data_IF_947431978813
#
_entry.id   IF_947431978813
#
_cell.length_a   1.000
_cell.length_b   1.000
_cell.length_c   1.000
_cell.angle_alpha   90.00
_cell.angle_beta   90.00
_cell.angle_gamma   90.00
#
_symmetry.space_group_name_H-M   'P 1'
#
loop_
_entity.id
_entity.type
_entity.pdbx_description
1 polymer ?
#
# COMPACT_ATOMS: atom_id res chain seq x y z
N UNK A 1 -4.56 -23.65 -6.97
CA UNK A 1 -6.15 -23.32 -6.58
C UNK A 1 -7.19 -22.86 -7.72
N UNK A 2 -8.06 -23.35 -7.52
CA UNK A 2 -9.09 -22.28 -8.08
C UNK A 2 -9.19 -20.82 -8.15
N UNK A 3 -9.54 -19.58 -9.15
CA UNK A 3 -9.77 -18.43 -8.96
C UNK A 3 -11.52 -17.86 -9.54
N UNK A 4 -11.47 -16.93 -8.59
CA UNK A 4 -12.93 -16.34 -8.94
C UNK A 4 -12.65 -15.08 -8.62
N UNK A 5 -12.89 -14.05 -9.79
CA UNK A 5 -13.07 -12.66 -9.78
C UNK A 5 -14.63 -12.27 -9.23
N UNK A 6 -14.27 -10.73 -8.54
CA UNK A 6 -15.35 -10.15 -7.90
C UNK A 6 -15.60 -8.53 -8.03
N UNK A 7 -16.56 -8.62 -8.56
CA UNK A 7 -16.55 -6.71 -8.35
C UNK A 7 -17.60 -6.11 -7.48
N UNK A 8 -16.60 -5.07 -7.25
CA UNK A 8 -17.10 -4.43 -5.56
C UNK A 8 -16.82 -2.94 -6.35
N UNK A 9 -17.41 -2.02 -5.59
CA UNK A 9 -16.81 -0.55 -5.98
C UNK A 9 -15.91 -0.60 -5.41
N UNK A 10 -14.93 1.16 -5.67
CA UNK A 10 -13.73 1.45 -5.58
C UNK A 10 -13.64 2.28 -4.39
N UNK A 11 -12.67 1.69 -3.38
CA UNK A 11 -12.38 2.56 -2.58
C UNK A 11 -10.76 2.21 -2.58
N UNK A 12 -10.23 2.68 -1.69
CA UNK A 12 -8.35 3.01 -1.46
C UNK A 12 -7.80 1.85 -0.53
N UNK A 13 -8.85 1.91 0.79
CA UNK A 13 -8.04 0.52 1.83
C UNK A 13 -9.35 0.27 2.47
N UNK A 14 -10.74 0.00 1.53
CA UNK A 14 -11.34 -1.08 2.14
C UNK A 14 -11.58 -1.14 3.76
N UNK A 15 -11.23 -0.07 4.59
CA UNK A 15 -10.69 -0.19 5.94
C UNK A 15 -12.17 0.03 6.90
N UNK A 16 -12.97 0.72 6.08
CA UNK A 16 -14.42 1.13 6.60
C UNK A 16 -14.65 2.12 5.71
N UNK A 17 -16.25 2.78 5.77
CA UNK A 17 -16.77 3.88 5.17
C UNK A 17 -15.94 5.12 6.04
N UNK A 18 -15.20 5.70 5.66
CA UNK A 18 -14.82 7.47 5.02
C UNK A 18 -14.93 8.32 4.36
N UNK A 19 -15.22 9.74 4.93
CA UNK A 19 -15.28 10.87 4.09
C UNK A 19 -14.26 10.90 2.58
N UNK A 20 -12.45 10.40 3.35
CA UNK A 20 -11.53 10.27 2.42
C UNK A 20 -11.55 9.32 1.64
N UNK A 21 -12.48 8.07 1.56
CA UNK A 21 -12.32 7.14 1.27
C UNK A 21 -13.95 6.34 1.03
N UNK A 22 -14.59 7.38 -0.28
CA UNK A 22 -16.18 7.32 0.07
C UNK A 22 -16.22 5.77 -1.01
N UNK A 23 -16.96 4.46 -0.51
CA UNK A 23 -17.39 3.59 -2.36
C UNK A 23 -17.28 4.55 -3.53
N UNK A 24 -16.74 4.17 -4.75
CA UNK A 24 -17.19 5.04 -5.61
C UNK A 24 -17.80 3.63 -7.01
N UNK A 25 -18.67 4.13 -7.60
CA UNK A 25 -18.87 3.49 -8.66
C UNK A 25 -19.76 2.21 -7.83
N UNK A 26 -20.20 1.12 -7.98
CA UNK A 26 -20.97 -0.59 -8.07
C UNK A 26 -22.74 -0.83 -8.09
N UNK A 27 -23.02 0.56 -9.39
CA UNK A 27 -24.42 -0.01 -9.23
C UNK A 27 -25.11 1.34 -9.27
N UNK A 28 -26.66 1.55 -8.93
CA UNK A 28 -27.45 2.55 -8.66
C UNK A 28 -27.84 2.52 -7.33
N UNK A 29 -27.20 1.56 -6.51
CA UNK A 29 -27.25 1.24 -5.19
C UNK A 29 -26.82 2.55 -4.47
N UNK A 30 -25.12 2.53 -4.42
CA UNK A 30 -24.89 3.33 -3.53
C UNK A 30 -25.03 4.92 -3.88
N UNK A 31 -25.31 4.82 -5.10
CA UNK A 31 -26.56 6.57 -4.95
C UNK A 31 -27.62 7.15 -4.27
N UNK A 32 -28.48 6.10 -3.86
CA UNK A 32 -29.43 5.72 -3.08
C UNK A 32 -29.23 5.76 -1.64
N UNK A 33 -28.28 4.87 -0.99
CA UNK A 33 -28.67 4.82 0.35
C UNK A 33 -26.95 4.89 0.71
N UNK A 34 -26.32 5.27 0.45
CA UNK A 34 -24.72 5.22 1.26
C UNK A 34 -23.92 4.18 1.38
N UNK A 35 -24.30 2.75 1.25
CA UNK A 35 -23.98 1.41 2.39
C UNK A 35 -23.94 0.62 0.60
N UNK A 36 -22.65 0.26 0.52
CA UNK A 36 -22.04 -1.06 -0.54
C UNK A 36 -21.83 -1.96 0.04
N UNK A 37 -21.90 -2.77 1.28
CA UNK A 37 -21.73 -3.96 2.10
C UNK A 37 -19.85 -4.32 2.08
N UNK A 38 -19.16 -3.79 1.01
CA UNK A 38 -17.76 -4.19 0.75
C UNK A 38 -17.13 -3.25 1.35
N UNK A 39 -17.12 -2.31 2.08
CA UNK A 39 -16.53 -1.14 2.86
C UNK A 39 -15.21 -1.89 3.93
N UNK A 40 -15.41 -2.96 4.69
CA UNK A 40 -14.64 -3.52 5.39
C UNK A 40 -14.25 -5.13 4.51
N UNK A 41 -14.09 -4.63 3.38
CA UNK A 41 -13.76 -5.95 3.16
C UNK A 41 -12.08 -6.57 3.33
N UNK A 42 -11.28 -5.05 4.20
CA UNK A 42 -9.91 -5.54 4.18
C UNK A 42 -9.78 -5.17 5.72
N UNK A 43 -10.83 -5.03 6.42
CA UNK A 43 -10.67 -4.99 8.38
C UNK A 43 -10.51 -6.28 8.83
N UNK A 44 -9.77 -6.33 9.41
CA UNK A 44 -9.14 -7.61 10.68
C UNK A 44 -10.26 -7.55 11.17
N UNK A 45 -10.57 -8.79 11.60
CA UNK A 45 -11.57 -9.22 12.46
C UNK A 45 -11.00 -9.55 13.76
N UNK A 46 -11.71 -9.47 15.35
CA UNK A 46 -11.27 -9.57 16.50
C UNK A 46 -10.38 -11.36 16.28
N UNK A 47 -11.15 -12.31 15.47
CA UNK A 47 -10.84 -13.87 15.06
C UNK A 47 -10.31 -13.95 14.30
N UNK A 48 -9.00 -12.92 13.88
CA UNK A 48 -7.81 -13.09 12.84
C UNK A 48 -8.46 -13.21 11.18
N UNK A 49 -9.86 -13.27 10.98
CA UNK A 49 -10.13 -13.47 9.72
C UNK A 49 -10.48 -12.28 9.35
N UNK A 50 -10.48 -12.00 7.78
CA UNK A 50 -11.56 -11.07 6.72
C UNK A 50 -12.64 -11.14 6.55
N UNK A 51 -13.54 -10.73 6.15
CA UNK A 51 -14.64 -11.09 5.56
C UNK A 51 -15.27 -10.56 4.91
N UNK A 52 -14.90 -10.69 3.39
CA UNK A 52 -15.55 -10.01 1.98
C UNK A 52 -16.98 -10.37 1.46
N UNK A 53 -17.32 -9.43 1.27
CA UNK A 53 -18.60 -9.25 0.42
C UNK A 53 -18.62 -8.47 -0.86
N UNK A 54 -19.48 -8.80 -1.64
CA UNK A 54 -19.69 -8.68 -3.41
C UNK A 54 -21.33 -8.83 -3.25
N UNK A 55 -21.67 -8.12 -4.30
CA UNK A 55 -23.28 -7.99 -4.33
C UNK A 55 -23.70 -9.61 -4.96
N UNK A 56 -24.66 -10.08 -4.73
CA UNK A 56 -25.40 -11.63 -5.48
C UNK A 56 -26.58 -10.86 -5.59
N UNK A 57 -27.34 -9.75 -5.00
CA UNK A 57 -29.04 -9.48 -5.27
C UNK A 57 -28.99 -9.07 -6.70
N UNK A 58 -30.05 -9.40 -7.97
CA UNK A 58 -30.27 -8.84 -9.10
C UNK A 58 -31.85 -8.60 -8.65
N UNK A 59 -32.17 -7.24 -8.54
CA UNK A 59 -33.74 -6.84 -8.18
C UNK A 59 -34.02 -7.71 -6.60
N UNK A 60 -35.08 -8.47 -6.93
CA UNK A 60 -35.65 -9.63 -5.76
C UNK A 60 -35.27 -10.70 -5.46
N UNK A 61 -34.26 -11.17 -5.92
CA UNK A 61 -33.57 -12.35 -6.01
C UNK A 61 -31.71 -11.77 -5.79
N UNK A 62 -32.05 -12.90 -4.70
CA UNK A 62 -29.93 -13.39 -3.84
C UNK A 62 -29.98 -14.03 -4.69
N UNK A 63 -28.80 -13.98 -6.03
CA UNK A 63 -28.39 -15.48 -6.76
C UNK A 63 -27.05 -16.22 -6.26
N UNK A 64 -26.84 -17.11 -6.31
CA UNK A 64 -26.40 -18.26 -5.51
C UNK A 64 -25.06 -18.06 -6.89
N UNK A 65 -23.90 -18.84 -6.05
CA UNK A 65 -22.88 -18.63 -6.31
C UNK A 65 -22.47 -19.94 -6.91
N UNK A 66 -22.28 -20.81 -8.17
CA UNK A 66 -21.93 -22.18 -8.48
C UNK A 66 -20.26 -22.52 -8.03
N UNK A 67 -20.60 -22.56 -6.65
CA UNK A 67 -19.01 -22.98 -6.10
C UNK A 67 -18.82 -24.64 -6.70
N UNK A 68 -19.75 -25.19 -7.16
CA UNK A 68 -19.18 -26.74 -8.33
C UNK A 68 -18.24 -26.23 -9.37
N UNK A 69 -18.24 -24.75 -9.45
CA UNK A 69 -17.67 -24.83 -10.57
C UNK A 69 -15.32 -24.51 -10.40
N UNK A 70 -16.04 -24.32 -8.84
CA UNK A 70 -14.73 -24.39 -8.20
C UNK A 70 -14.11 -25.57 -7.39
N UNK A 71 -14.86 -26.40 -7.48
CA UNK A 71 -14.30 -27.75 -7.09
C UNK A 71 -15.26 -28.31 -5.60
N UNK A 72 -16.66 -27.87 -5.12
CA UNK A 72 -16.93 -28.43 -4.45
C UNK A 72 -18.23 -29.33 -4.83
N UNK A 73 -19.19 -29.71 -4.20
CA UNK A 73 -20.36 -30.56 -4.69
C UNK A 73 -21.53 -29.84 -4.57
N UNK A 74 -22.58 -30.05 -5.49
CA UNK A 74 -23.92 -29.28 -6.05
C UNK A 74 -24.71 -29.05 -4.41
N UNK A 75 -24.43 -30.01 -3.43
CA UNK A 75 -25.36 -30.29 -2.50
C UNK A 75 -24.32 -29.47 -1.31
N UNK A 76 -22.55 -28.74 -1.28
CA UNK A 76 -22.54 -28.18 -0.48
C UNK A 76 -22.79 -26.62 -0.19
N UNK A 77 -22.37 -26.25 0.38
CA UNK A 77 -22.94 -24.88 1.09
C UNK A 77 -21.82 -23.86 1.24
N UNK A 78 -20.67 -24.58 1.04
CA UNK A 78 -19.26 -23.45 0.96
C UNK A 78 -18.25 -24.01 0.19
N UNK A 79 -17.07 -23.83 -0.34
CA UNK A 79 -16.09 -24.30 -1.02
C UNK A 79 -14.50 -23.71 0.11
N UNK A 80 -14.06 -24.36 -0.16
CA UNK A 80 -12.47 -23.97 0.79
C UNK A 80 -11.25 -24.18 -0.14
N UNK A 81 -10.36 -23.08 -0.30
CA UNK A 81 -9.13 -23.72 -0.82
C UNK A 81 -9.36 -22.54 -2.39
N UNK A 82 -10.22 -21.67 -2.61
CA UNK A 82 -10.39 -20.79 -3.50
C UNK A 82 -9.61 -19.00 -3.25
N UNK A 83 -9.09 -18.72 -4.37
CA UNK A 83 -8.44 -17.69 -4.50
C UNK A 83 -9.62 -16.57 -5.16
N UNK A 84 -9.61 -15.89 -4.21
CA UNK A 84 -10.58 -14.57 -4.37
C UNK A 84 -10.06 -12.96 -5.31
N UNK A 85 -9.90 -12.86 -6.22
CA UNK A 85 -9.50 -11.54 -6.86
C UNK A 85 -10.58 -10.48 -6.52
N UNK A 86 -10.35 -9.46 -5.85
CA UNK A 86 -11.48 -8.16 -6.29
C UNK A 86 -11.22 -7.32 -7.45
N UNK A 87 -12.08 -6.90 -7.40
CA UNK A 87 -11.85 -6.05 -8.88
C UNK A 87 -13.05 -4.54 -8.50
N UNK A 88 -12.73 -3.39 -9.29
CA UNK A 88 -13.28 -2.51 -8.58
C UNK A 88 -13.25 -1.49 -10.11
N UNK A 89 -14.10 -0.66 -10.51
CA UNK A 89 -13.82 0.28 -11.70
C UNK A 89 -13.03 1.51 -11.20
N UNK A 90 -12.22 1.65 -11.58
CA UNK A 90 -10.42 2.90 -11.19
C UNK A 90 -11.81 4.35 -11.16
N UNK A 91 -11.27 5.07 -10.02
CA UNK A 91 -12.17 5.85 -9.31
C UNK A 91 -13.52 6.07 -9.65
N UNK A 92 -14.49 4.64 -9.77
CA UNK A 92 -15.84 4.85 -9.65
C UNK A 92 -16.47 4.36 -11.33
N UNK A 93 -14.99 4.73 -12.17
CA UNK A 93 -15.58 4.79 -13.68
C UNK A 93 -14.69 3.32 -14.19
N UNK A 94 -15.59 2.61 -15.79
CA UNK A 94 -14.73 1.68 -15.76
C UNK A 94 -13.68 2.30 -16.75
N UNK A 95 -12.52 1.71 -17.23
CA UNK A 95 -12.15 -0.14 -16.82
C UNK A 95 -12.18 -0.30 -15.35
N UNK A 96 -12.36 -1.62 -15.11
CA UNK A 96 -12.10 -2.40 -13.86
C UNK A 96 -10.60 -2.84 -13.71
N UNK A 97 -10.40 -2.28 -12.51
CA UNK A 97 -9.08 -2.85 -12.03
C UNK A 97 -9.12 -4.08 -10.81
N UNK A 98 -7.72 -4.92 -10.61
CA UNK A 98 -8.11 -5.39 -9.58
C UNK A 98 -7.34 -4.56 -8.71
N UNK A 99 -8.30 -4.69 -7.55
CA UNK A 99 -7.66 -3.84 -6.21
C UNK A 99 -7.77 -4.80 -4.98
N UNK A 100 -7.28 -5.88 -4.88
CA UNK A 100 -6.43 -7.05 -4.05
C UNK A 100 -7.56 -8.38 -4.00
N UNK A 101 -6.70 -8.87 -3.24
CA UNK A 101 -7.03 -10.64 -3.30
C UNK A 101 -7.19 -11.02 -1.87
N UNK A 102 -7.58 -12.15 -2.06
CA UNK A 102 -7.69 -13.42 -0.59
C UNK A 102 -7.42 -14.44 -1.29
N UNK A 103 -6.02 -14.84 -0.44
CA UNK A 103 -5.90 -16.45 -0.58
C UNK A 103 -6.43 -17.36 0.09
N UNK A 104 -6.43 -18.87 -0.40
CA UNK A 104 -6.98 -19.88 0.34
C UNK A 104 -8.08 -19.84 1.08
N UNK A 105 -9.17 -18.82 0.62
CA UNK A 105 -10.44 -18.70 1.39
C UNK A 105 -11.66 -19.34 1.17
N UNK A 106 -12.29 -19.40 2.33
CA UNK A 106 -13.94 -20.04 2.27
C UNK A 106 -14.68 -19.44 1.02
N UNK A 107 -15.22 -19.52 0.13
CA UNK A 107 -16.08 -19.11 -0.19
C UNK A 107 -17.84 -19.47 -0.19
N UNK A 108 -19.26 -18.74 0.22
CA UNK A 108 -20.10 -19.51 0.43
C UNK A 108 -21.22 -18.95 -0.90
N UNK A 109 -21.70 -20.40 -1.00
CA UNK A 109 -23.03 -20.22 -2.55
C UNK A 109 -23.86 -19.51 -2.44
N UNK A 110 -24.11 -19.38 -0.53
CA UNK A 110 -25.30 -18.32 -0.22
C UNK A 110 -24.31 -16.73 0.61
N UNK A 111 -24.96 -16.29 0.33
CA UNK A 111 -25.01 -15.13 1.36
C UNK A 111 -24.68 -15.65 3.22
N UNK A 112 -24.18 -14.83 3.92
CA UNK A 112 -24.32 -15.30 5.03
C UNK A 112 -24.45 -13.84 6.01
N UNK A 113 -24.96 -14.04 7.18
CA UNK A 113 -25.19 -12.96 8.30
C UNK A 113 -24.38 -13.48 9.75
N UNK A 114 -24.25 -11.82 10.12
CA UNK A 114 -23.24 -12.01 11.34
C UNK A 114 -24.36 -11.92 12.62
N UNK A 115 -25.83 -11.40 11.69
CA UNK A 115 -26.36 -11.81 13.00
C UNK A 115 -26.53 -11.45 14.62
N UNK A 116 -26.38 -9.85 14.73
CA UNK A 116 -25.51 -9.19 15.36
C UNK A 116 -24.41 -9.31 15.84
N UNK A 117 -23.36 -10.13 15.58
CA UNK A 117 -22.18 -10.47 16.11
C UNK A 117 -21.35 -10.03 15.25
N UNK A 118 -21.21 -8.91 15.70
CA UNK A 118 -19.73 -8.00 14.34
C UNK A 118 -18.64 -9.06 14.40
N UNK A 119 -18.11 -9.02 13.10
CA UNK A 119 -16.90 -9.50 13.35
C UNK A 119 -15.49 -8.47 14.10
N UNK A 120 -15.86 -7.13 13.89
CA UNK A 120 -15.00 -5.83 14.60
C UNK A 120 -16.20 -4.64 14.76
N UNK A 121 -15.02 -3.76 15.66
CA UNK A 121 -15.54 -2.63 16.08
C UNK A 121 -16.23 -1.95 14.49
N UNK A 122 -15.51 -1.84 13.47
CA UNK A 122 -15.68 -0.67 12.33
C UNK A 122 -16.80 -1.87 11.55
N UNK A 123 -16.88 -2.96 11.54
CA UNK A 123 -18.33 -3.51 11.13
C UNK A 123 -19.52 -3.45 11.40
N UNK A 124 -19.45 -3.27 12.89
CA UNK A 124 -20.35 -2.65 13.97
C UNK A 124 -20.71 -1.16 13.31
N UNK A 125 -19.91 0.13 13.34
CA UNK A 125 -19.76 1.12 12.84
C UNK A 125 -20.33 1.30 11.67
N UNK A 126 -19.96 0.63 11.05
CA UNK A 126 -20.85 0.33 9.53
C UNK A 126 -22.01 -0.32 9.28
N UNK A 127 -22.35 -0.93 10.14
CA UNK A 127 -23.62 -1.47 10.20
C UNK A 127 -23.61 -2.89 9.26
N UNK A 128 -22.56 -3.84 9.03
CA UNK A 128 -22.58 -4.46 7.54
C UNK A 128 -22.55 -5.89 8.50
N UNK A 129 -24.15 -6.64 7.99
CA UNK A 129 -24.56 -7.64 8.19
C UNK A 129 -24.23 -8.75 7.95
N UNK A 130 -23.42 -9.06 6.68
CA UNK A 130 -23.34 -9.84 5.82
C UNK A 130 -21.98 -10.10 5.13
N UNK A 131 -21.90 -11.17 4.62
CA UNK A 131 -20.35 -11.83 4.46
C UNK A 131 -20.80 -12.64 3.04
N UNK A 132 -19.76 -13.15 2.00
CA UNK A 132 -20.07 -14.01 1.06
C UNK A 132 -18.84 -15.00 1.08
N UNK A 133 -17.61 -14.30 2.01
CA UNK A 133 -16.14 -14.78 1.33
C UNK A 133 -15.48 -15.20 3.19
N UNK A 134 -14.66 -15.85 3.77
CA UNK A 134 -13.68 -15.54 4.49
C UNK A 134 -12.58 -16.79 4.56
N UNK A 135 -11.20 -14.99 4.93
CA UNK A 135 -10.02 -15.94 4.83
C UNK A 135 -9.45 -15.47 6.23
N UNK A 136 -7.87 -16.39 6.40
CA UNK A 136 -7.51 -15.16 7.34
C UNK A 136 -6.60 -14.07 6.89
N UNK A 137 -6.74 -12.72 7.99
CA UNK A 137 -6.00 -11.63 7.65
C UNK A 137 -4.50 -11.81 6.94
N UNK A 138 -3.82 -12.59 7.36
CA UNK A 138 -2.80 -12.59 6.55
C UNK A 138 -2.09 -13.28 5.40
N UNK A 139 -3.75 -13.43 4.39
CA UNK A 139 -3.92 -13.92 2.90
C UNK A 139 -5.06 -13.06 2.48
N UNK A 140 -4.78 -11.73 3.03
CA UNK A 140 -5.70 -10.70 2.40
C UNK A 140 -4.95 -9.48 1.78
N UNK A 141 -4.49 -9.48 0.50
CA UNK A 141 -4.29 -8.52 0.33
C UNK A 141 -4.74 -7.46 -0.16
N UNK A 142 -4.33 -6.27 -0.06
CA UNK A 142 -5.11 -4.82 -0.61
C UNK A 142 -4.30 -4.34 -1.58
N UNK A 143 -4.27 -3.46 -2.88
CA UNK A 143 -3.11 -3.10 -3.04
C UNK A 143 -3.83 -1.23 -3.41
N UNK A 144 -3.01 -0.76 -3.12
CA UNK A 144 -3.07 0.77 -3.29
C UNK A 144 -3.46 1.24 -4.30
N UNK A 145 -4.18 2.19 -4.30
CA UNK A 145 -4.82 3.07 -5.90
C UNK A 145 -3.42 2.69 -6.88
N UNK A 146 -2.15 3.44 -6.67
CA UNK A 146 -0.95 3.41 -7.57
C UNK A 146 -0.21 2.22 -7.83
N UNK A 147 -1.00 0.67 -7.03
CA UNK A 147 -0.20 -0.76 -7.54
C UNK A 147 -0.92 -1.10 -8.28
N UNK A 148 -2.21 -0.61 -8.24
CA UNK A 148 -3.92 -1.31 -9.32
C UNK A 148 -2.72 -1.07 -10.65
N UNK A 149 -2.33 -2.26 -11.13
CA UNK A 149 -1.71 -1.99 -12.95
C UNK A 149 -2.72 -3.22 -13.42
N UNK A 150 -3.75 -4.27 -12.92
CA UNK A 150 -4.58 -4.77 -13.64
C UNK A 150 -5.75 -4.32 -14.35
N UNK A 151 -6.03 -3.83 -15.61
CA UNK A 151 -7.16 -3.51 -16.28
C UNK A 151 -8.21 -4.82 -16.98
N UNK A 152 -9.36 -4.98 -16.25
CA UNK A 152 -9.91 -5.80 -17.46
C UNK A 152 -10.48 -4.89 -18.87
N UNK A 153 -10.45 -5.97 -19.63
CA UNK A 153 -11.36 -5.65 -20.83
C UNK A 153 -12.44 -5.87 -21.01
N UNK A 154 -13.58 -5.47 -21.65
CA UNK A 154 -14.43 -5.73 -22.24
C UNK A 154 -14.86 -6.92 -23.32
N UNK A 155 -16.31 -7.65 -22.75
CA UNK A 155 -16.09 -8.38 -24.28
C UNK A 155 -16.46 -9.36 -23.87
N UNK A 156 -16.73 -10.69 -25.07
CA UNK A 156 -17.75 -12.17 -24.66
C UNK A 156 -16.18 -13.15 -24.44
N UNK A 157 -16.21 -13.92 -23.16
CA UNK A 157 -14.91 -14.31 -22.43
C UNK A 157 -14.16 -13.22 -21.40
N UNK A 158 -14.75 -12.34 -21.00
CA UNK A 158 -14.51 -11.74 -19.84
C UNK A 158 -15.62 -11.14 -19.26
N UNK A 159 -15.41 -10.64 -17.77
CA UNK A 159 -16.23 -10.45 -16.92
C UNK A 159 -17.58 -9.90 -17.13
N UNK A 160 -19.05 -10.49 -17.26
CA UNK A 160 -20.09 -10.45 -17.48
C UNK A 160 -20.73 -9.64 -16.74
N UNK A 161 -22.18 -9.48 -16.54
CA UNK A 161 -23.49 -8.61 -16.15
C UNK A 161 -23.61 -9.42 -14.37
N UNK A 162 -22.56 -9.99 -14.17
CA UNK A 162 -22.73 -10.83 -12.86
C UNK A 162 -21.58 -10.30 -12.02
N UNK A 163 -21.96 -9.91 -10.22
CA UNK A 163 -21.12 -9.42 -9.63
C UNK A 163 -19.67 -10.33 -9.72
N UNK A 164 -19.82 -11.52 -10.15
CA UNK A 164 -18.48 -12.37 -9.97
C UNK A 164 -18.45 -12.98 -11.38
N UNK A 165 -16.70 -13.90 -11.59
CA UNK A 165 -16.39 -14.33 -12.97
C UNK A 165 -15.54 -15.41 -12.58
N UNK A 166 -16.47 -16.66 -13.47
CA UNK A 166 -15.06 -17.86 -12.98
C UNK A 166 -14.11 -17.78 -14.55
N UNK A 167 -13.09 -17.03 -14.40
CA UNK A 167 -12.19 -16.92 -15.36
C UNK A 167 -11.78 -17.72 -15.74
N UNK A 168 -11.37 -18.82 -15.25
CA UNK A 168 -10.83 -20.20 -15.57
C UNK A 168 -11.60 -20.52 -16.57
N UNK A 169 -12.81 -20.47 -16.68
CA UNK A 169 -13.62 -21.43 -17.93
C UNK A 169 -13.32 -20.77 -19.24
N UNK A 170 -13.12 -19.23 -19.08
CA UNK A 170 -12.87 -18.50 -20.72
C UNK A 170 -12.10 -19.24 -21.46
N UNK A 171 -12.41 -19.40 -22.80
CA UNK A 171 -12.02 -20.16 -24.04
C UNK A 171 -11.53 -18.65 -24.52
N UNK A 172 -11.52 -17.31 -24.28
CA UNK A 172 -10.66 -15.75 -25.08
C UNK A 172 -9.48 -16.26 -24.49
N UNK A 173 -8.95 -15.73 -25.76
CA UNK A 173 -7.28 -15.45 -25.62
C UNK A 173 -6.73 -15.07 -24.04
N UNK A 174 -7.44 -13.76 -24.35
CA UNK A 174 -6.77 -12.48 -23.65
C UNK A 174 -7.19 -12.61 -22.63
N UNK A 175 -8.11 -12.84 -22.68
CA UNK A 175 -8.67 -13.22 -20.58
C UNK A 175 -8.05 -13.69 -19.70
N UNK A 176 -7.64 -15.14 -20.81
CA UNK A 176 -6.77 -16.33 -19.84
C UNK A 176 -5.56 -15.74 -19.93
N UNK A 177 -5.04 -15.21 -20.95
CA UNK A 177 -3.74 -14.22 -20.50
C UNK A 177 -3.93 -13.63 -19.61
N UNK A 178 -4.57 -12.61 -19.14
CA UNK A 178 -4.97 -11.97 -17.95
C UNK A 178 -5.10 -12.71 -16.61
N UNK A 179 -5.83 -13.72 -16.53
CA UNK A 179 -5.62 -14.52 -15.37
C UNK A 179 -4.46 -15.18 -15.22
N UNK A 180 -4.20 -15.45 -15.71
CA UNK A 180 -1.80 -16.02 -15.76
C UNK A 180 -1.30 -15.25 -14.95
N UNK A 181 -1.45 -14.00 -15.44
CA UNK A 181 -0.53 -12.59 -15.32
C UNK A 181 -1.57 -12.27 -13.49
N UNK A 182 -2.60 -12.69 -13.50
CA UNK A 182 -3.10 -12.03 -11.88
C UNK A 182 -2.75 -12.44 -11.24
N UNK A 183 -2.70 -14.43 -11.94
CA UNK A 183 -2.29 -15.54 -10.46
C UNK A 183 -0.89 -15.48 -9.89
N UNK A 184 -0.19 -15.24 -11.43
CA UNK A 184 1.49 -15.37 -11.37
C UNK A 184 2.16 -14.09 -9.92
N UNK A 185 1.38 -12.91 -10.30
CA UNK A 185 1.57 -11.71 -9.39
C UNK A 185 0.89 -12.40 -7.81
N UNK A 186 -0.44 -12.55 -7.83
CA UNK A 186 -0.23 -13.31 -6.48
C UNK A 186 0.33 -14.10 -5.72
N UNK A 187 1.01 -14.95 -6.91
CA UNK A 187 1.71 -16.18 -5.70
C UNK A 187 3.31 -15.28 -5.79
N UNK A 188 3.79 -14.13 -6.54
CA UNK A 188 5.02 -13.49 -6.34
C UNK A 188 4.83 -12.02 -7.07
N UNK A 189 4.32 -11.29 -5.91
CA UNK A 189 4.32 -9.72 -6.35
C UNK A 189 5.26 -8.99 -6.99
N UNK A 190 6.82 -9.78 -7.29
CA UNK A 190 8.56 -9.51 -7.79
C UNK A 190 8.10 -9.95 -9.24
N UNK A 191 7.10 -10.61 -9.43
CA UNK A 191 6.35 -10.92 -11.13
C UNK A 191 5.59 -9.48 -11.56
N UNK A 192 6.40 -8.61 -11.70
CA UNK A 192 6.00 -7.54 -12.37
C UNK A 192 4.53 -7.82 -13.45
N UNK A 193 3.70 -6.67 -12.85
CA UNK A 193 2.14 -6.99 -14.16
C UNK A 193 3.01 -6.63 -15.54
N UNK A 194 3.40 -7.61 -16.33
CA UNK A 194 3.34 -7.45 -17.52
C UNK A 194 2.07 -6.51 -17.74
N UNK A 195 2.60 -5.24 -18.49
CA UNK A 195 1.64 -4.27 -18.78
C UNK A 195 0.84 -4.59 -19.75
N UNK A 196 0.16 -3.91 -20.11
CA UNK A 196 -1.04 -3.50 -21.40
C UNK A 196 0.45 -3.56 -22.35
N UNK A 197 0.75 -4.76 -22.41
CA UNK A 197 1.66 -4.49 -24.30
C UNK A 197 1.09 -3.12 -25.66
N UNK A 198 1.39 -2.37 -25.29
CA UNK A 198 1.13 -1.70 -26.38
C UNK A 198 2.35 -2.59 -27.69
N UNK A 199 1.74 -2.46 -28.71
CA UNK A 199 2.73 -3.51 -30.01
C UNK A 199 4.11 -4.00 -29.51
N UNK A 200 4.84 -5.05 -29.44
CA UNK A 200 6.27 -5.24 -29.83
C UNK A 200 7.15 -4.08 -29.79
N UNK A 201 8.58 -4.47 -29.17
CA UNK A 201 10.17 -4.82 -29.56
C UNK A 201 10.71 -5.56 -28.58
N UNK A 202 11.78 -6.64 -29.57
CA UNK A 202 12.40 -7.61 -28.50
C UNK A 202 13.80 -6.79 -28.45
N UNK A 203 14.62 -6.46 -27.40
CA UNK A 203 15.42 -6.22 -27.11
C UNK A 203 16.26 -5.65 -26.15
N UNK A 204 16.76 -6.57 -25.05
CA UNK A 204 17.44 -6.34 -23.78
C UNK A 204 17.76 -7.11 -22.77
N UNK A 205 17.99 -7.80 -22.22
CA UNK A 205 17.92 -8.56 -20.83
C UNK A 205 17.95 -7.44 -19.73
N UNK A 206 17.07 -7.56 -18.72
CA UNK A 206 17.50 -7.09 -17.52
C UNK A 206 18.72 -7.46 -16.68
N UNK A 207 19.08 -5.88 -15.89
CA UNK A 207 20.26 -7.06 -15.05
C UNK A 207 19.62 -6.43 -13.44
N UNK A 208 20.40 -7.49 -12.45
CA UNK A 208 20.19 -7.43 -10.93
C UNK A 208 19.41 -5.97 -10.20
N UNK A 209 19.56 -4.96 -11.04
CA UNK A 209 19.59 -3.51 -10.23
C UNK A 209 17.53 -3.20 -10.11
N UNK A 210 16.83 -4.27 -10.56
CA UNK A 210 15.45 -3.53 -11.03
C UNK A 210 14.62 -3.98 -9.38
N UNK A 211 15.36 -4.79 -8.67
CA UNK A 211 14.63 -5.09 -7.11
C UNK A 211 14.91 -3.71 -6.37
N UNK A 212 16.18 -3.23 -6.28
CA UNK A 212 16.57 -2.48 -5.26
C UNK A 212 16.19 -1.09 -5.66
N UNK A 213 15.68 -0.78 -7.74
CA UNK A 213 15.38 0.09 -7.45
C UNK A 213 13.57 0.69 -7.42
N UNK A 214 13.05 -1.01 -7.22
CA UNK A 214 11.72 -0.89 -6.97
C UNK A 214 11.56 -0.37 -5.59
N UNK A 215 12.65 -1.12 -4.73
CA UNK A 215 12.52 -0.89 -3.12
C UNK A 215 13.02 0.83 -2.81
N UNK A 216 13.86 1.04 -3.69
CA UNK A 216 13.76 2.51 -3.39
C UNK A 216 12.61 3.87 -3.83
N UNK A 217 12.10 3.30 -5.51
CA UNK A 217 10.81 4.10 -5.64
C UNK A 217 9.73 3.67 -4.85
N UNK A 218 9.76 2.50 -4.02
CA UNK A 218 8.72 2.29 -3.15
C UNK A 218 8.52 3.41 -1.96
N UNK A 219 9.89 3.39 -1.10
CA UNK A 219 10.67 4.18 -0.10
C UNK A 219 10.15 5.63 -0.33
N UNK A 220 10.84 6.13 -1.80
CA UNK A 220 10.44 7.77 -1.86
C UNK A 220 9.24 8.00 -2.28
N UNK A 221 8.47 7.00 -2.63
CA UNK A 221 6.56 7.56 -2.76
C UNK A 221 6.15 7.25 -1.14
N UNK A 222 6.77 6.34 -1.17
CA UNK A 222 5.80 6.12 0.57
C UNK A 222 6.19 7.13 1.65
N UNK A 223 7.38 7.64 1.33
CA UNK A 223 7.82 8.89 2.54
C UNK A 223 7.44 10.03 2.05
N UNK A 224 7.48 10.55 1.01
CA UNK A 224 7.60 12.18 0.70
C UNK A 224 6.33 12.19 0.66
N UNK A 225 5.14 11.30 0.07
CA UNK A 225 3.77 11.63 0.11
C UNK A 225 3.19 11.50 1.49
N UNK A 226 3.54 10.66 2.05
CA UNK A 226 2.71 10.87 3.61
C UNK A 226 4.13 11.38 4.82
N UNK A 227 3.72 12.44 5.36
CA UNK A 227 3.98 13.62 6.29
C UNK A 227 3.58 12.80 7.69
N UNK A 228 4.08 11.61 7.88
CA UNK A 228 3.39 10.42 9.32
C UNK A 228 3.48 11.62 10.60
N UNK A 229 2.86 11.17 11.37
CA UNK A 229 3.08 10.90 12.76
C UNK A 229 4.66 11.11 13.38
N UNK A 230 5.03 10.30 13.17
CA UNK A 230 6.66 9.75 13.25
C UNK A 230 7.68 11.06 13.16
N UNK A 231 7.46 11.33 11.94
CA UNK A 231 8.44 13.06 11.41
C UNK A 231 8.65 13.61 12.48
N UNK A 232 7.32 14.02 12.85
CA UNK A 232 6.67 15.51 14.12
C UNK A 232 7.56 14.61 14.98
N UNK A 233 7.36 13.43 15.93
CA UNK A 233 8.39 12.53 16.68
C UNK A 233 9.31 12.59 16.47
N UNK A 234 10.29 12.78 15.78
CA UNK A 234 11.16 12.85 15.81
C UNK A 234 11.92 13.93 15.61
N UNK A 235 11.30 14.70 15.19
CA UNK A 235 11.93 16.23 14.95
C UNK A 235 11.86 16.35 16.06
N UNK A 236 10.87 17.19 16.68
CA UNK A 236 10.75 16.95 18.13
C UNK A 236 11.31 16.52 19.12
N UNK A 237 11.92 14.88 19.43
CA UNK A 237 12.53 14.59 20.03
C UNK A 237 14.11 15.08 19.87
N UNK A 238 14.72 15.60 18.60
CA UNK A 238 16.01 16.16 18.10
C UNK A 238 15.68 17.25 18.63
N UNK A 239 14.86 18.46 18.20
CA UNK A 239 14.93 19.66 18.26
C UNK A 239 15.19 19.72 20.34
N UNK A 240 14.29 18.83 21.16
CA UNK A 240 14.79 18.99 22.34
C UNK A 240 16.04 18.41 22.80
N UNK A 241 16.79 17.48 22.27
CA UNK A 241 17.99 16.85 22.21
C UNK A 241 18.91 18.02 22.05
N UNK A 242 18.69 19.00 20.98
CA UNK A 242 19.60 19.80 20.55
C UNK A 242 19.44 21.48 21.39
N UNK A 243 18.58 21.67 22.03
CA UNK A 243 18.08 22.86 22.70
C UNK A 243 18.81 22.58 24.10
N UNK A 244 19.14 21.30 24.52
CA UNK A 244 19.51 20.41 26.02
C UNK A 244 20.97 20.79 25.72
N UNK A 245 21.60 20.04 24.58
CA UNK A 245 23.39 20.02 24.31
C UNK A 245 23.58 21.73 23.82
N UNK A 246 22.33 22.60 23.39
CA UNK A 246 23.50 23.90 22.78
C UNK A 246 22.37 25.17 23.18
N UNK A 247 22.68 25.59 24.69
CA UNK A 247 21.65 26.95 24.98
C UNK A 247 21.43 27.95 24.61
N UNK A 248 21.84 28.00 23.34
CA UNK A 248 21.65 29.78 22.64
C UNK A 248 21.48 29.02 21.13
N UNK A 249 21.10 27.82 21.40
CA UNK A 249 20.38 26.98 19.63
C UNK A 249 19.21 28.15 19.10
N UNK A 250 19.46 28.32 17.87
CA UNK A 250 18.56 29.07 17.48
C UNK A 250 17.83 28.29 15.80
N UNK A 251 16.55 28.16 15.64
CA UNK A 251 16.25 27.29 15.03
C UNK A 251 15.57 28.32 13.67
N UNK A 252 16.58 28.36 12.49
CA UNK A 252 15.77 29.60 11.56
C UNK A 252 14.74 28.75 10.98
N UNK A 253 13.69 29.70 9.96
CA UNK A 253 12.97 29.67 9.55
C UNK A 253 13.25 28.43 7.99
N UNK A 254 12.12 27.09 7.71
CA UNK A 254 12.41 26.46 6.91
C UNK A 254 12.14 27.16 5.79
N UNK A 255 12.16 26.57 4.65
CA UNK A 255 11.91 26.36 3.09
C UNK A 255 11.50 25.47 2.39
N UNK A 256 11.73 24.74 2.06
CA UNK A 256 11.60 23.00 1.89
C UNK A 256 11.78 22.00 2.16
N UNK A 257 13.17 22.26 2.58
CA UNK A 257 13.62 21.54 4.16
C UNK A 257 13.27 21.48 5.65
N UNK A 258 13.35 20.05 6.45
CA UNK A 258 12.46 20.07 7.45
C UNK A 258 12.57 20.94 8.59
N UNK A 259 14.32 20.87 8.68
CA UNK A 259 14.76 21.62 10.00
C UNK A 259 15.67 22.52 9.47
N UNK A 260 16.42 23.73 10.17
CA UNK A 260 17.33 24.20 10.42
C UNK A 260 17.62 24.49 12.01
N UNK A 261 18.90 24.90 12.18
CA UNK A 261 19.95 25.07 13.38
C UNK A 261 20.78 25.73 13.28
N UNK A 262 20.89 26.82 13.69
CA UNK A 262 22.36 27.72 14.16
C UNK A 262 22.76 27.77 15.75
N UNK A 263 24.51 27.26 15.74
CA UNK A 263 24.95 27.84 17.11
C UNK A 263 26.00 28.73 16.73
N UNK A 264 25.54 30.05 17.85
CA UNK A 264 26.43 31.11 17.68
C UNK A 264 27.82 30.39 17.63
N UNK A 265 28.89 30.90 16.33
CA UNK A 265 30.17 30.76 16.18
C UNK A 265 29.97 29.27 15.32
N UNK A 266 28.94 28.73 15.33
CA UNK A 266 29.00 27.51 14.22
C UNK A 266 28.36 27.91 12.48
N UNK A 267 28.96 27.09 11.79
CA UNK A 267 28.10 27.30 10.29
C UNK A 267 26.57 26.53 10.16
N UNK A 268 25.16 27.45 9.83
CA UNK A 268 24.32 26.83 10.06
C UNK A 268 24.06 25.51 9.70
N UNK A 269 23.35 24.58 10.31
CA UNK A 269 23.15 23.22 9.54
C UNK A 269 21.27 23.01 9.04
N UNK A 270 21.56 22.65 7.97
CA UNK A 270 20.06 22.03 7.46
C UNK A 270 19.90 20.62 7.88
N UNK A 271 18.72 20.23 8.27
CA UNK A 271 18.72 18.92 8.15
C UNK A 271 17.29 18.35 7.66
N UNK A 272 17.91 17.31 7.05
CA UNK A 272 16.30 16.39 6.08
C UNK A 272 16.41 14.85 7.46
N UNK A 273 15.00 15.13 7.04
CA UNK A 273 14.18 13.91 8.73
C UNK A 273 13.61 12.79 8.22
N UNK A 274 14.26 11.81 8.11
CA UNK A 274 13.70 10.38 7.05
C UNK A 274 13.00 8.96 8.04
N UNK A 275 11.96 9.00 9.20
CA UNK A 275 11.63 8.57 10.26
C UNK A 275 11.81 6.11 9.52
N UNK A 276 12.88 6.54 9.26
CA UNK A 276 13.16 4.57 9.04
C UNK A 276 13.39 3.76 10.07
N UNK A 277 12.81 3.05 10.04
CA UNK A 277 13.33 1.65 10.38
C UNK A 277 14.50 0.79 10.33
N UNK A 278 15.60 -0.20 10.66
CA UNK A 278 16.47 -0.71 10.04
C UNK A 278 16.52 -1.55 8.48
N UNK A 279 15.60 -1.75 8.37
CA UNK A 279 15.12 -2.39 6.58
C UNK A 279 15.29 -1.38 6.21
N UNK A 280 14.72 -0.15 5.96
CA UNK A 280 14.77 0.97 5.33
C UNK A 280 15.07 2.12 5.16
N UNK A 281 16.06 2.07 6.30
CA UNK A 281 17.30 3.28 6.70
C UNK A 281 18.10 3.44 5.69
N UNK A 282 18.96 2.47 4.70
CA UNK A 282 19.66 2.91 3.80
C UNK A 282 18.76 3.51 2.54
N UNK A 283 17.36 3.49 2.14
CA UNK A 283 16.86 4.01 1.15
C UNK A 283 17.13 5.72 1.75
N UNK A 284 16.58 5.42 3.21
CA UNK A 284 15.91 6.77 4.24
C UNK A 284 17.25 7.90 3.37
N UNK A 285 18.73 7.42 3.63
CA UNK A 285 19.93 8.04 3.59
C UNK A 285 20.02 8.41 1.95
N UNK A 286 20.07 7.67 1.19
CA UNK A 286 19.38 7.86 -0.20
C UNK A 286 18.64 8.85 -0.86
N UNK A 287 17.50 8.61 0.29
CA UNK A 287 16.42 9.57 -0.60
C UNK A 287 16.64 11.19 -0.08
N UNK A 288 17.11 11.29 1.11
CA UNK A 288 17.76 12.44 2.03
C UNK A 288 18.92 13.29 1.40
N UNK A 289 19.85 12.48 1.35
CA UNK A 289 21.18 12.84 0.02
C UNK A 289 20.55 13.64 -1.55
N UNK A 290 19.81 13.37 -1.73
CA UNK A 290 19.14 13.88 -3.20
C UNK A 290 18.61 15.18 -3.06
N UNK A 291 17.83 15.10 -1.84
CA UNK A 291 17.31 16.27 -1.48
C UNK A 291 17.97 17.27 -0.92
N UNK A 292 18.83 17.08 0.29
CA UNK A 292 19.90 17.88 0.32
C UNK A 292 20.75 18.50 -0.50
N UNK A 293 20.91 18.01 -1.40
CA UNK A 293 21.43 17.88 -2.81
C UNK A 293 20.86 18.96 -3.57
N UNK A 294 19.62 18.64 -3.84
CA UNK A 294 18.53 19.53 -4.42
C UNK A 294 18.81 21.15 -3.60
N UNK A 295 18.16 20.93 -2.53
CA UNK A 295 18.36 22.16 -2.09
C UNK A 295 19.29 22.91 -1.64
N UNK A 296 20.50 22.45 -1.77
CA UNK A 296 21.74 23.04 -1.57
C UNK A 296 21.96 23.60 -2.89
N UNK A 297 21.62 23.14 -4.01
CA UNK A 297 21.79 24.02 -5.40
C UNK A 297 20.73 25.12 -5.11
N UNK A 298 19.39 24.82 -5.10
CA UNK A 298 18.49 25.64 -5.39
C UNK A 298 18.73 26.74 -4.55
N UNK A 299 18.94 26.91 -3.16
CA UNK A 299 19.21 27.64 -2.17
C UNK A 299 20.60 28.34 -2.37
N UNK A 300 21.80 27.73 -2.53
CA UNK A 300 23.04 28.34 -2.44
C UNK A 300 23.87 28.14 -1.68
N UNK A 301 23.19 27.05 -0.68
CA UNK A 301 23.68 26.55 0.77
C UNK A 301 24.98 26.40 0.70
N UNK A 302 25.55 26.67 1.78
CA UNK A 302 27.07 26.48 2.25
C UNK A 302 27.86 26.18 3.62
N UNK A 303 26.44 26.06 4.24
CA UNK A 303 26.21 25.37 5.63
C UNK A 303 26.06 23.76 5.66
N UNK A 304 26.71 23.55 7.08
CA UNK A 304 26.50 21.47 7.11
C UNK A 304 25.44 21.63 6.65
N UNK A 305 24.99 19.77 6.35
CA UNK A 305 23.81 19.00 5.74
C UNK A 305 24.20 17.92 6.82
N UNK A 306 23.34 17.64 7.21
CA UNK A 306 23.02 16.16 8.30
C UNK A 306 21.57 15.54 7.91
N UNK A 307 21.26 14.29 7.63
CA UNK A 307 20.19 13.55 7.54
C UNK A 307 19.99 12.67 8.72
N UNK A 308 18.89 13.07 9.46
CA UNK A 308 18.61 12.33 10.17
C UNK A 308 17.50 11.25 9.99
N UNK A 309 17.75 10.18 10.46
CA UNK A 309 16.79 8.44 10.78
C UNK A 309 16.58 8.08 11.94
N UNK A 310 15.89 7.66 11.66
CA UNK A 310 14.67 6.95 13.06
C UNK A 310 15.29 5.47 13.69
N UNK A 311 16.51 4.88 12.79
CA UNK A 311 16.68 3.82 13.29
C UNK A 311 18.20 4.27 13.17
N UNK A 312 18.96 3.58 14.14
CA UNK A 312 20.51 3.63 14.42
C UNK A 312 20.98 2.78 13.04
N UNK A 313 21.85 3.77 12.31
CA UNK A 313 23.11 3.04 10.85
C UNK A 313 24.09 2.25 11.56
N UNK A 314 23.80 0.50 10.85
CA UNK A 314 24.82 -0.26 11.78
C UNK A 314 25.61 -0.89 10.86
N UNK A 315 25.46 -0.33 9.64
CA UNK A 315 25.93 -1.11 7.92
C UNK A 315 27.25 0.32 7.56
N UNK A 316 28.53 -0.19 7.60
CA UNK A 316 29.41 0.87 7.37
C UNK A 316 29.30 1.41 5.91
N UNK A 317 28.63 1.08 4.81
CA UNK A 317 28.43 0.89 3.60
C UNK A 317 27.11 2.30 3.29
N UNK A 318 26.58 1.94 4.39
CA UNK A 318 25.29 3.19 4.45
C UNK A 318 25.57 4.39 5.45
N UNK A 319 26.71 3.71 6.36
CA UNK A 319 27.60 5.26 7.37
C UNK A 319 28.13 6.13 6.15
N UNK A 320 29.11 5.54 5.51
CA UNK A 320 30.27 6.17 4.30
C UNK A 320 29.73 6.70 3.22
N UNK A 321 28.08 6.30 2.78
CA UNK A 321 27.61 6.73 1.77
C UNK A 321 27.37 8.39 1.67
N UNK A 322 26.85 8.64 2.93
CA UNK A 322 26.27 10.10 3.61
C UNK A 322 27.79 10.42 3.91
N UNK A 323 28.64 10.37 4.42
CA UNK A 323 29.55 11.07 5.14
C UNK A 323 30.98 11.09 4.22
N UNK A 324 31.00 10.19 3.14
CA UNK A 324 32.02 10.48 2.20
C UNK A 324 31.38 11.58 1.14
N UNK A 325 30.28 11.84 1.22
CA UNK A 325 29.73 13.05 0.32
C UNK A 325 29.17 13.82 1.49
N UNK A 326 29.95 14.40 2.61
CA UNK A 326 29.90 15.80 3.17
C UNK A 326 28.70 15.85 4.02
N UNK A 327 27.86 14.98 4.30
CA UNK A 327 26.85 14.96 5.02
C UNK A 327 27.25 14.29 6.49
N UNK A 328 26.32 15.00 7.35
CA UNK A 328 26.46 14.40 8.63
C UNK A 328 25.40 13.42 8.68
N UNK A 329 25.36 12.27 9.54
CA UNK A 329 24.16 11.17 9.93
C UNK A 329 24.23 11.46 11.54
N UNK A 330 22.49 11.17 11.85
CA UNK A 330 22.17 11.13 13.41
C UNK A 330 20.77 10.40 13.25
N UNK A 331 21.15 9.68 14.67
CA UNK A 331 20.02 8.35 15.01
C UNK A 331 19.70 8.54 16.67
N UNK A 332 18.56 8.14 17.02
CA UNK A 332 18.35 8.04 18.30
C UNK A 332 19.14 6.33 18.81
N UNK A 333 19.89 6.64 20.44
CA UNK A 333 20.21 5.66 20.76
C UNK A 333 19.69 5.40 22.05
N UNK A 334 19.10 6.60 22.98
CA UNK A 334 18.29 5.74 24.08
C UNK A 334 17.41 7.13 23.90
N UNK A 335 16.06 6.67 24.97
CA UNK A 335 15.07 7.47 25.14
C UNK A 335 15.49 9.45 25.27
N UNK A 336 15.41 9.99 24.47
CA UNK A 336 15.92 11.57 24.45
C UNK A 336 17.54 11.76 24.37
N UNK A 337 18.24 10.66 23.48
CA UNK A 337 19.63 11.08 23.17
C UNK A 337 19.94 10.71 21.60
N UNK A 338 20.54 11.45 21.06
CA UNK A 338 21.01 11.09 19.95
C UNK A 338 22.59 11.03 19.17
N UNK A 339 22.92 9.87 18.55
CA UNK A 339 24.44 9.89 18.57
C UNK A 339 24.55 10.76 17.03
N UNK A 340 25.32 12.08 16.51
CA UNK A 340 25.80 12.48 15.20
C UNK A 340 27.05 12.02 15.19
N UNK A 341 26.96 11.80 13.64
CA UNK A 341 28.70 11.92 13.30
C UNK A 341 28.50 12.56 12.06
N UNK A 342 29.53 13.41 11.85
CA UNK A 342 29.96 14.72 11.07
C UNK A 342 31.16 13.57 9.68
N UNK A 343 31.19 13.85 8.78
CA UNK A 343 32.28 13.43 7.86
C UNK A 343 33.95 14.15 8.53
N UNK A 344 34.70 13.34 8.18
CA UNK A 344 36.12 13.76 8.50
C UNK A 344 36.63 14.83 7.91
N UNK A 345 37.21 16.01 8.52
CA UNK A 345 37.97 17.19 7.49
C UNK A 345 36.78 18.31 7.69
N UNK A 346 35.71 18.32 8.31
CA UNK A 346 34.96 19.58 8.31
C UNK A 346 34.89 20.03 9.61
#
# INVERSE_FOLDING_TARGET
>A
MPVLFCNIAWMKDYGGRSVDDPPLGGGAFPNREGFCGEECNFVEADDGYVYGHFETIKGKLDRQVRIENLGADKSDGFVDGVDIVWTAPEEGRDPRMVVGWYRNARLYRRRQEFKGRYPSAQHRRDKLRSFMVKTLAENAFVLRPEERQFRLQRGKGWSGQASWWYAEETSDRSARAFVRRVKAFMDDPTVAPIGISPDRDPGRGRPAGAAATEIYKRYVTEYEVNVHPQHHKLQEQFVAFLSKQYPLITFPNCFRDDLRFAVKGMPEVMVEIKPADQATVRFAIRAAIGQLLDYRQHQRWSGRQIVLVGAKVTSENDLNLALDNGFGLAWPVETGEFEIRWPDGL
#
